data_IF_752163480748
#
_entry.id   IF_752163480748
#
_cell.length_a   1.000
_cell.length_b   1.000
_cell.length_c   1.000
_cell.angle_alpha   90.00
_cell.angle_beta   90.00
_cell.angle_gamma   90.00
#
_symmetry.space_group_name_H-M   'P 1'
#
loop_
_entity.id
_entity.type
_entity.pdbx_description
1 polymer ?
#
# COMPACT_ATOMS: atom_id res chain seq x y z
N UNK A 1 -33.05 -45.27 -19.86
CA UNK A 1 -31.29 -45.37 -19.97
C UNK A 1 -31.17 -43.72 -20.79
N UNK A 2 -29.60 -43.59 -20.19
CA UNK A 2 -29.85 -42.37 -20.03
C UNK A 2 -28.89 -42.21 -21.31
N UNK A 3 -28.64 -40.82 -21.95
CA UNK A 3 -27.45 -40.53 -22.46
C UNK A 3 -27.71 -38.66 -23.10
N UNK A 4 -26.12 -38.64 -22.42
CA UNK A 4 -26.12 -36.92 -22.15
C UNK A 4 -26.80 -35.88 -23.78
N UNK A 5 -27.25 -34.86 -23.44
CA UNK A 5 -27.14 -33.82 -24.20
C UNK A 5 -26.30 -32.29 -23.55
N UNK A 6 -25.21 -32.46 -24.01
CA UNK A 6 -24.63 -31.00 -23.61
C UNK A 6 -25.23 -29.86 -24.26
N UNK A 7 -25.60 -29.14 -23.61
CA UNK A 7 -25.87 -27.70 -23.85
C UNK A 7 -25.16 -26.52 -23.64
N UNK A 8 -24.12 -26.65 -24.81
CA UNK A 8 -23.35 -25.42 -24.90
C UNK A 8 -24.04 -23.58 -24.78
N UNK A 9 -23.99 -23.49 -23.88
CA UNK A 9 -24.51 -21.80 -23.80
C UNK A 9 -23.45 -20.87 -23.26
N UNK A 10 -22.66 -20.83 -24.29
CA UNK A 10 -21.95 -19.03 -23.90
C UNK A 10 -21.35 -18.47 -25.25
N UNK A 11 -22.44 -18.47 -26.14
CA UNK A 11 -22.22 -17.46 -27.49
C UNK A 11 -22.94 -16.27 -26.89
N UNK A 12 -22.67 -15.87 -26.13
CA UNK A 12 -22.98 -14.18 -25.67
C UNK A 12 -22.13 -13.11 -25.30
N UNK A 13 -20.59 -13.04 -24.90
CA UNK A 13 -20.17 -11.66 -24.38
C UNK A 13 -18.77 -11.84 -25.06
N UNK A 14 -18.58 -12.47 -26.39
CA UNK A 14 -17.25 -11.84 -26.88
C UNK A 14 -17.06 -10.64 -27.68
N UNK A 15 -18.36 -9.68 -27.65
CA UNK A 15 -18.27 -8.47 -28.56
C UNK A 15 -17.96 -7.21 -27.85
N UNK A 16 -16.88 -6.88 -26.58
CA UNK A 16 -17.51 -5.22 -25.71
C UNK A 16 -15.86 -5.01 -25.80
N UNK A 17 -14.61 -5.75 -25.76
CA UNK A 17 -13.83 -5.48 -25.55
C UNK A 17 -12.75 -5.20 -27.31
N UNK A 18 -13.19 -5.10 -27.61
CA UNK A 18 -12.48 -4.78 -29.09
C UNK A 18 -12.75 -3.22 -29.62
N UNK A 19 -12.10 -2.60 -28.42
CA UNK A 19 -11.92 -0.90 -29.11
C UNK A 19 -11.30 -0.18 -27.97
N UNK A 20 -10.28 -0.58 -27.45
CA UNK A 20 -9.77 0.31 -26.34
C UNK A 20 -8.54 0.35 -26.37
N UNK A 21 -8.13 1.83 -27.43
CA UNK A 21 -7.30 2.54 -27.45
C UNK A 21 -6.19 2.89 -26.36
N UNK A 22 -5.61 1.33 -25.90
CA UNK A 22 -4.15 1.53 -24.71
C UNK A 22 -3.26 1.58 -25.99
N UNK A 23 -2.73 2.42 -25.36
CA UNK A 23 -1.66 2.48 -26.08
C UNK A 23 -0.42 0.89 -25.89
N UNK A 24 -0.25 0.60 -27.05
CA UNK A 24 0.78 -0.78 -27.22
C UNK A 24 1.98 -0.83 -26.15
N UNK A 25 1.85 -1.59 -25.20
CA UNK A 25 2.31 -1.97 -24.09
C UNK A 25 4.28 -2.05 -24.07
N UNK A 26 4.67 -1.42 -24.68
CA UNK A 26 6.26 -1.05 -24.76
C UNK A 26 6.46 -0.55 -23.80
N UNK A 27 6.85 -1.21 -23.10
CA UNK A 27 7.56 -1.15 -21.26
C UNK A 27 8.73 -0.10 -21.95
N UNK A 28 9.17 0.27 -23.05
CA UNK A 28 10.38 1.48 -23.56
C UNK A 28 9.56 2.49 -22.86
N UNK A 29 8.56 3.09 -22.70
CA UNK A 29 8.46 4.46 -22.73
C UNK A 29 8.16 5.12 -21.10
N UNK A 30 8.03 3.67 -19.97
CA UNK A 30 8.28 4.65 -18.50
C UNK A 30 9.85 4.40 -18.74
N UNK A 31 10.34 5.78 -18.89
CA UNK A 31 11.30 5.93 -18.33
C UNK A 31 11.40 6.27 -17.28
N UNK A 32 12.91 5.78 -16.05
CA UNK A 32 12.46 6.46 -14.87
C UNK A 32 13.36 7.85 -14.20
N UNK A 33 11.36 8.82 -14.02
CA UNK A 33 11.95 9.99 -14.41
C UNK A 33 13.14 10.08 -13.93
N UNK A 34 13.91 11.21 -14.52
CA UNK A 34 14.92 11.53 -14.55
C UNK A 34 15.08 13.08 -13.38
N UNK A 35 13.88 12.83 -12.96
CA UNK A 35 13.67 13.54 -11.77
C UNK A 35 12.86 12.35 -10.45
N UNK A 36 13.19 11.72 -10.00
CA UNK A 36 12.94 10.93 -8.65
C UNK A 36 11.21 11.93 -8.09
N UNK A 37 11.29 12.89 -8.35
CA UNK A 37 10.04 13.63 -7.42
C UNK A 37 8.72 14.13 -8.59
N UNK A 38 9.13 13.07 -9.84
CA UNK A 38 7.80 13.60 -10.99
C UNK A 38 6.54 12.84 -9.73
N UNK A 39 5.70 13.40 -9.65
CA UNK A 39 4.89 12.92 -8.90
C UNK A 39 3.92 13.00 -10.40
N UNK A 40 3.08 11.98 -10.66
CA UNK A 40 2.80 11.72 -11.89
C UNK A 40 1.87 12.50 -11.87
N UNK A 41 0.70 13.17 -13.11
CA UNK A 41 -0.23 14.31 -13.36
C UNK A 41 -1.69 13.43 -12.64
N UNK A 42 -1.32 12.79 -12.12
CA UNK A 42 -2.74 11.85 -11.41
C UNK A 42 -2.56 11.95 -9.88
N UNK A 43 -1.37 12.04 -9.47
CA UNK A 43 -1.03 11.92 -8.44
C UNK A 43 -0.85 13.20 -7.83
N UNK A 44 -0.37 14.30 -8.84
CA UNK A 44 -0.28 15.71 -8.85
C UNK A 44 -1.99 16.75 -8.58
N UNK A 45 -1.70 16.56 -7.25
CA UNK A 45 -2.69 17.02 -6.40
C UNK A 45 -2.34 19.10 -6.28
N UNK A 46 -1.56 19.30 -7.11
CA UNK A 46 -1.28 21.14 -6.86
C UNK A 46 -2.95 21.10 -7.07
N UNK A 47 -3.50 22.07 -6.15
CA UNK A 47 -4.59 22.73 -5.76
C UNK A 47 -5.17 23.21 -6.95
N UNK A 48 -6.21 22.36 -7.88
CA UNK A 48 -6.44 23.18 -9.06
C UNK A 48 -7.36 23.91 -8.38
N UNK A 49 -7.57 25.22 -8.23
CA UNK A 49 -7.71 26.30 -7.70
C UNK A 49 -9.15 26.23 -8.25
N UNK A 50 -9.88 25.72 -7.99
CA UNK A 50 -11.86 25.79 -8.01
C UNK A 50 -12.52 24.74 -7.37
N UNK A 51 -13.46 25.15 -6.29
CA UNK A 51 -14.29 24.46 -6.16
C UNK A 51 -15.08 23.02 -5.68
N UNK A 52 -15.04 22.44 -4.32
CA UNK A 52 -16.58 21.75 -4.42
C UNK A 52 -15.54 19.86 -4.36
N UNK A 53 -14.22 19.76 -4.76
CA UNK A 53 -13.48 18.57 -4.24
C UNK A 53 -13.47 18.14 -2.85
N UNK A 54 -13.25 16.37 -2.67
CA UNK A 54 -13.27 15.97 -1.22
C UNK A 54 -11.65 15.94 -1.61
N UNK A 55 -10.98 16.81 -0.13
CA UNK A 55 -9.93 16.49 0.07
C UNK A 55 -8.90 15.13 0.33
N UNK A 56 -7.96 15.03 -0.46
CA UNK A 56 -7.01 13.78 -0.75
C UNK A 56 -7.07 12.38 0.37
N UNK A 57 -7.06 13.31 1.50
CA UNK A 57 -6.92 12.23 2.82
C UNK A 57 -8.41 11.83 3.63
N UNK A 58 -9.60 12.17 2.87
CA UNK A 58 -10.69 11.37 3.10
C UNK A 58 -11.50 10.69 1.89
N UNK A 59 -10.75 10.97 0.65
CA UNK A 59 -10.93 9.57 0.01
C UNK A 59 -9.96 8.92 -0.06
N UNK A 60 -8.80 8.48 0.20
CA UNK A 60 -7.85 7.58 0.60
C UNK A 60 -7.40 7.17 1.87
N UNK A 61 -7.46 7.69 3.19
CA UNK A 61 -7.66 7.80 4.34
C UNK A 61 -5.94 8.04 4.81
N UNK A 62 -5.20 8.91 3.91
CA UNK A 62 -4.23 8.81 4.00
C UNK A 62 -3.59 9.88 3.83
N UNK A 63 -2.55 10.51 4.18
CA UNK A 63 -1.82 11.96 3.70
C UNK A 63 -1.61 11.71 2.27
N UNK A 64 -1.53 13.02 1.92
CA UNK A 64 -0.66 12.68 0.20
C UNK A 64 0.80 12.52 0.24
N UNK A 65 1.81 13.32 1.26
CA UNK A 65 2.72 13.42 1.22
C UNK A 65 3.33 11.67 1.54
N UNK A 66 2.48 11.06 2.52
CA UNK A 66 2.83 9.46 2.32
C UNK A 66 2.25 8.96 0.72
N UNK A 67 1.22 9.05 0.28
CA UNK A 67 1.48 8.06 -0.71
C UNK A 67 2.52 8.47 -1.91
N UNK A 68 2.71 9.65 -1.55
CA UNK A 68 4.28 9.90 -2.69
C UNK A 68 5.18 9.47 -2.26
N UNK A 69 5.05 9.15 -1.32
CA UNK A 69 6.34 8.25 -0.64
C UNK A 69 6.45 6.36 -1.07
N UNK A 70 4.83 6.21 -0.81
CA UNK A 70 4.57 5.15 -1.20
C UNK A 70 4.98 4.65 -2.78
N UNK A 71 4.26 5.78 -3.75
CA UNK A 71 4.78 5.76 -5.17
C UNK A 71 6.12 5.81 -5.29
N UNK A 72 6.54 6.58 -4.61
CA UNK A 72 8.44 6.32 -5.17
C UNK A 72 9.17 5.49 -4.45
N UNK A 73 8.53 4.54 -3.72
CA UNK A 73 8.91 3.08 -3.57
C UNK A 73 8.71 2.65 -4.44
N UNK A 74 7.38 2.25 -4.46
CA UNK A 74 7.15 1.48 -5.78
C UNK A 74 8.13 1.69 -7.10
N UNK A 75 8.53 3.22 -7.48
CA UNK A 75 8.84 3.31 -8.48
C UNK A 75 10.50 2.60 -8.84
N UNK A 76 10.82 2.67 -7.34
CA UNK A 76 12.41 2.56 -7.16
C UNK A 76 12.68 0.56 -6.97
N UNK A 77 11.79 0.33 -6.20
CA UNK A 77 11.87 -1.05 -6.92
C UNK A 77 11.65 -1.51 -8.13
N UNK A 78 10.48 -1.27 -8.93
CA UNK A 78 10.29 -1.51 -10.25
C UNK A 78 11.79 -1.19 -11.06
N UNK A 79 12.22 0.24 -10.54
CA UNK A 79 13.98 0.26 -11.11
C UNK A 79 14.62 -0.65 -11.10
N UNK A 80 14.40 -1.26 -9.53
CA UNK A 80 15.48 -2.27 -9.06
C UNK A 80 15.54 -3.63 -9.83
N UNK A 81 14.80 -4.14 -9.75
CA UNK A 81 14.01 -5.59 -10.27
C UNK A 81 14.30 -5.21 -11.80
N UNK A 82 14.23 -4.48 -12.31
CA UNK A 82 14.88 -4.13 -14.00
C UNK A 82 16.17 -4.31 -14.10
N UNK A 83 17.23 -3.25 -13.30
CA UNK A 83 18.42 -3.81 -13.14
C UNK A 83 18.87 -4.78 -12.57
N UNK A 84 18.10 -5.88 -12.05
CA UNK A 84 18.19 -6.91 -11.51
C UNK A 84 18.01 -8.06 -12.58
N UNK A 85 16.91 -8.20 -13.45
CA UNK A 85 16.40 -8.86 -14.34
C UNK A 85 16.58 -10.09 -14.37
N UNK A 86 16.87 -11.17 -14.33
CA UNK A 86 17.06 -12.86 -14.25
C UNK A 86 17.64 -12.94 -13.07
N UNK A 87 19.03 -12.31 -12.43
CA UNK A 87 19.95 -12.27 -11.22
C UNK A 87 19.55 -12.41 -10.24
N UNK A 88 19.29 -13.27 -9.62
CA UNK A 88 18.91 -13.52 -8.28
C UNK A 88 19.67 -12.78 -6.94
N UNK A 89 20.86 -11.96 -7.61
CA UNK A 89 21.97 -11.85 -6.60
C UNK A 89 21.21 -10.12 -5.81
N UNK A 90 20.98 -9.99 -4.67
CA UNK A 90 20.79 -8.60 -4.12
C UNK A 90 21.80 -7.58 -4.29
N UNK A 91 21.74 -6.77 -5.64
CA UNK A 91 22.46 -5.68 -5.84
C UNK A 91 21.61 -4.36 -6.26
N UNK A 92 22.53 -3.11 -5.83
CA UNK A 92 21.93 -2.09 -5.99
C UNK A 92 23.10 -1.53 -7.33
N UNK A 93 22.53 -1.09 -8.66
CA UNK A 93 23.17 -0.41 -9.19
C UNK A 93 24.01 0.88 -8.61
N UNK A 94 24.90 1.58 -8.62
CA UNK A 94 26.05 2.61 -8.30
C UNK A 94 24.82 3.78 -8.58
N UNK A 95 24.44 4.02 -9.59
CA UNK A 95 23.41 4.92 -10.27
C UNK A 95 22.19 5.09 -9.33
N UNK A 96 21.51 4.33 -8.95
CA UNK A 96 20.10 4.06 -8.16
C UNK A 96 20.60 4.01 -6.56
N UNK A 97 21.56 3.84 -6.47
CA UNK A 97 22.11 4.36 -4.88
C UNK A 97 21.83 5.43 -3.99
N UNK A 98 22.48 6.50 -4.88
CA UNK A 98 21.83 7.73 -4.08
C UNK A 98 20.24 7.99 -3.79
N UNK A 99 19.81 7.62 -5.20
CA UNK A 99 17.91 8.02 -5.05
C UNK A 99 17.68 6.55 -3.90
N UNK A 100 17.82 5.40 -3.39
CA UNK A 100 17.39 4.50 -2.43
C UNK A 100 17.59 5.15 -1.25
N UNK A 101 19.02 5.67 -1.58
CA UNK A 101 19.34 6.37 -0.15
C UNK A 101 18.91 8.14 0.58
N UNK A 102 18.89 8.38 -0.51
CA UNK A 102 17.97 9.44 0.06
C UNK A 102 16.23 9.36 0.18
N UNK A 103 15.71 8.38 -0.46
CA UNK A 103 13.82 7.88 -0.28
C UNK A 103 13.59 7.33 1.14
N UNK A 104 14.92 6.29 1.46
CA UNK A 104 15.23 5.68 2.83
C UNK A 104 15.13 6.55 3.97
N UNK A 105 15.93 8.03 3.69
CA UNK A 105 15.78 8.96 4.75
C UNK A 105 14.82 9.83 5.00
N UNK A 106 14.17 10.11 3.46
CA UNK A 106 12.82 10.74 3.96
C UNK A 106 11.51 9.71 4.39
N UNK A 107 11.66 8.11 3.99
CA UNK A 107 10.89 7.62 4.62
C UNK A 107 10.95 7.45 6.08
N UNK A 108 12.07 7.27 6.86
CA UNK A 108 12.29 7.27 7.92
C UNK A 108 12.39 8.61 9.14
N UNK A 109 13.13 9.75 8.29
CA UNK A 109 12.69 10.98 8.73
C UNK A 109 10.70 11.85 8.77
N UNK A 110 10.11 10.97 8.10
CA UNK A 110 8.88 11.25 8.10
C UNK A 110 8.06 11.88 9.10
N UNK A 111 7.58 12.77 9.52
CA UNK A 111 6.98 13.15 10.56
C UNK A 111 5.69 12.32 10.85
N UNK A 112 5.99 11.23 11.02
CA UNK A 112 4.37 10.73 11.21
C UNK A 112 3.67 10.97 12.00
N UNK A 113 3.85 11.61 13.47
CA UNK A 113 2.91 11.94 15.30
C UNK A 113 2.63 13.40 14.75
N UNK A 114 3.43 13.90 14.06
CA UNK A 114 2.61 15.84 13.23
C UNK A 114 1.62 15.62 11.98
N UNK A 115 1.66 14.22 11.09
CA UNK A 115 0.75 14.42 9.89
C UNK A 115 -0.43 13.96 10.46
N UNK A 116 -0.26 12.51 11.21
CA UNK A 116 -1.51 12.19 12.02
C UNK A 116 -2.20 13.12 12.53
N UNK A 117 -1.52 14.07 13.53
CA UNK A 117 -2.43 14.34 14.01
C UNK A 117 -2.83 15.57 13.53
N UNK A 118 -2.14 16.63 12.52
CA UNK A 118 -2.38 17.25 11.81
C UNK A 118 -4.12 16.85 10.62
N UNK A 119 -4.06 15.49 10.05
CA UNK A 119 -5.17 14.82 9.44
C UNK A 119 -6.15 14.57 10.44
N UNK A 120 -6.00 14.22 11.98
CA UNK A 120 -7.06 13.87 13.04
C UNK A 120 -7.69 15.46 13.29
N UNK A 121 -6.95 16.49 13.28
CA UNK A 121 -8.04 17.63 13.42
C UNK A 121 -8.73 18.22 12.34
N UNK A 122 -8.16 18.00 11.18
CA UNK A 122 -9.48 17.51 9.76
C UNK A 122 -11.00 16.68 9.64
N UNK A 123 -10.59 15.68 10.67
CA UNK A 123 -11.86 14.72 10.91
C UNK A 123 -12.90 15.27 11.46
N UNK A 124 -14.31 14.98 10.55
CA UNK A 124 -15.49 15.69 10.63
C UNK A 124 -15.63 15.20 12.11
N UNK A 125 -14.97 13.97 12.19
CA UNK A 125 -15.72 13.12 13.77
C UNK A 125 -14.82 12.40 14.58
N UNK A 126 -14.48 12.32 16.09
CA UNK A 126 -13.92 11.61 17.04
C UNK A 126 -13.36 10.34 16.79
N UNK A 127 -14.21 9.72 16.14
CA UNK A 127 -13.87 8.12 15.30
C UNK A 127 -12.95 8.13 14.08
N UNK A 128 -13.58 9.10 13.18
CA UNK A 128 -12.90 9.45 12.34
C UNK A 128 -11.20 9.84 12.39
N UNK A 129 -10.65 10.49 13.35
CA UNK A 129 -10.07 11.09 13.74
C UNK A 129 -9.11 9.86 13.58
N UNK A 130 -9.22 8.92 15.04
CA UNK A 130 -8.73 8.37 15.64
C UNK A 130 -8.48 6.96 14.72
N UNK A 131 -9.54 6.63 13.92
CA UNK A 131 -8.76 5.69 12.86
C UNK A 131 -7.70 6.19 11.75
N UNK A 132 -8.51 7.33 11.44
CA UNK A 132 -6.96 7.94 10.55
C UNK A 132 -5.46 8.12 11.04
N UNK A 133 -5.68 8.26 12.42
CA UNK A 133 -4.20 8.44 13.11
C UNK A 133 -3.92 7.03 13.23
N UNK A 134 -3.98 5.68 13.48
CA UNK A 134 -4.07 4.39 13.02
C UNK A 134 -3.78 3.90 11.84
N UNK A 135 -4.16 4.49 10.95
CA UNK A 135 -4.31 4.10 9.51
C UNK A 135 -2.92 5.13 9.02
N UNK A 136 -2.67 5.95 9.32
CA UNK A 136 -1.52 6.95 9.09
C UNK A 136 -0.17 6.26 9.81
N UNK A 137 0.16 5.96 11.03
CA UNK A 137 1.19 5.23 10.86
C UNK A 137 1.64 3.76 10.87
N UNK A 138 0.53 2.94 10.49
CA UNK A 138 0.32 1.42 9.78
C UNK A 138 0.75 1.64 8.61
N UNK A 139 0.13 2.74 7.84
CA UNK A 139 1.47 2.72 6.10
C UNK A 139 2.32 3.27 6.15
N UNK A 140 2.76 3.96 7.36
CA UNK A 140 4.44 4.14 7.84
C UNK A 140 4.87 3.08 8.12
N UNK A 141 4.68 2.75 8.91
CA UNK A 141 5.57 1.31 9.61
C UNK A 141 5.64 0.19 8.14
N UNK A 142 4.59 0.15 7.89
CA UNK A 142 4.33 -0.66 6.49
C UNK A 142 5.19 -0.10 5.26
N UNK A 143 5.44 1.21 5.37
CA UNK A 143 6.52 1.55 3.86
C UNK A 143 7.39 1.20 4.33
N UNK A 144 8.09 1.52 5.63
CA UNK A 144 8.92 1.31 5.81
C UNK A 144 9.73 -0.44 6.16
N UNK A 145 8.82 -1.75 6.45
CA UNK A 145 8.73 -2.68 5.79
C UNK A 145 9.13 -2.87 4.46
N UNK A 146 8.11 -2.35 3.65
CA UNK A 146 8.12 -2.69 2.21
C UNK A 146 9.35 -2.48 1.30
N UNK A 147 9.94 -0.87 1.78
CA UNK A 147 11.45 -0.49 1.12
C UNK A 147 12.12 -0.95 1.93
N UNK A 148 12.66 -1.66 3.11
CA UNK A 148 13.45 -2.32 3.71
C UNK A 148 13.80 -3.67 3.21
N UNK A 149 12.46 -4.46 2.91
CA UNK A 149 12.50 -5.83 1.92
C UNK A 149 13.09 -5.61 0.40
N UNK A 150 12.47 -4.70 0.13
CA UNK A 150 12.35 -5.01 -1.67
C UNK A 150 13.75 -4.17 -2.09
N UNK A 151 14.24 -3.00 -1.18
CA UNK A 151 15.17 -2.69 -1.65
C UNK A 151 16.72 -2.99 -0.76
N UNK A 152 16.58 -3.00 0.52
CA UNK A 152 17.90 -3.57 0.94
C UNK A 152 17.83 -4.94 1.23
N UNK A 153 17.09 -5.54 1.22
CA UNK A 153 16.95 -7.19 1.38
C UNK A 153 17.34 -7.66 2.60
N UNK A 154 16.88 -6.57 3.82
CA UNK A 154 17.10 -6.23 5.53
C UNK A 154 16.26 -7.79 5.88
N UNK A 155 17.27 -8.34 6.88
CA UNK A 155 17.05 -9.41 7.39
C UNK A 155 15.63 -8.89 8.20
N UNK A 156 14.47 -10.13 7.94
CA UNK A 156 12.89 -9.76 9.31
C UNK A 156 13.36 -9.97 10.33
N UNK A 157 14.96 -10.42 11.25
CA UNK A 157 14.59 -9.96 12.70
C UNK A 157 14.40 -8.26 12.82
N UNK A 158 15.10 -7.47 11.99
CA UNK A 158 15.50 -5.91 12.10
C UNK A 158 14.34 -5.48 12.09
N UNK A 159 13.49 -5.77 10.94
CA UNK A 159 11.94 -5.44 10.71
C UNK A 159 11.06 -5.67 12.42
N UNK A 160 11.06 -6.85 12.82
CA UNK A 160 10.20 -7.10 14.09
C UNK A 160 9.33 -5.92 14.39
N UNK A 161 10.22 -4.63 14.98
CA UNK A 161 9.01 -3.76 15.79
C UNK A 161 8.13 -2.79 14.69
N UNK A 162 8.82 -2.85 13.56
CA UNK A 162 7.85 -2.07 12.92
C UNK A 162 6.41 -2.96 12.09
N UNK A 163 7.42 -4.55 12.22
CA UNK A 163 5.90 -5.43 12.06
C UNK A 163 4.99 -5.25 13.46
N UNK A 164 4.91 -5.01 14.97
CA UNK A 164 4.51 -5.08 15.92
C UNK A 164 3.65 -3.99 15.73
N UNK A 165 4.13 -2.85 15.22
CA UNK A 165 4.00 -1.29 15.39
C UNK A 165 2.47 -1.50 14.33
N UNK A 166 2.82 -2.10 12.88
CA UNK A 166 1.44 -2.15 12.33
C UNK A 166 1.00 -2.59 12.69
N UNK A 167 0.78 -3.98 13.45
CA UNK A 167 0.00 -5.18 13.60
C UNK A 167 -0.82 -4.09 14.72
N UNK A 168 -0.23 -3.82 15.89
CA UNK A 168 -0.89 -2.55 17.00
C UNK A 168 -1.84 -1.60 16.08
N UNK A 169 -1.31 -0.81 15.25
CA UNK A 169 -2.24 -0.22 14.78
C UNK A 169 -3.61 -0.40 13.91
N UNK A 170 -3.24 -1.62 13.84
CA UNK A 170 -4.25 -1.98 12.68
C UNK A 170 -5.47 -2.22 13.36
N UNK A 171 -4.90 -3.33 14.35
CA UNK A 171 -5.75 -3.60 15.48
C UNK A 171 -6.74 -2.67 16.18
N UNK A 172 -5.96 -1.06 16.52
CA UNK A 172 -6.59 -0.15 17.36
C UNK A 172 -7.28 0.07 15.74
N UNK A 173 -7.41 0.34 15.25
CA UNK A 173 -8.27 1.21 14.32
C UNK A 173 -9.35 0.12 14.02
N UNK A 174 -8.78 -1.28 13.80
CA UNK A 174 -10.27 -2.17 13.79
C UNK A 174 -11.26 -2.20 14.96
N UNK A 175 -10.32 -1.90 16.17
CA UNK A 175 -11.10 -1.80 17.58
C UNK A 175 -12.21 -0.37 17.50
N UNK A 176 -11.67 0.57 16.62
CA UNK A 176 -12.34 1.63 17.07
C UNK A 176 -13.90 1.92 15.90
N UNK A 177 -13.33 1.12 14.37
CA UNK A 177 -14.69 0.76 14.24
C UNK A 177 -15.58 0.18 14.30
N UNK A 178 -15.08 -1.07 15.34
CA UNK A 178 -16.24 -2.51 15.49
C UNK A 178 -17.55 -1.56 16.82
N UNK A 179 -16.35 -1.01 17.52
CA UNK A 179 -16.77 0.06 18.75
C UNK A 179 -18.28 1.44 17.77
N UNK A 180 -18.05 1.81 16.48
CA UNK A 180 -18.49 2.54 16.50
C UNK A 180 -19.09 1.71 14.93
N UNK A 181 -19.57 0.93 15.00
CA UNK A 181 -20.36 -0.03 13.87
C UNK A 181 -20.08 0.35 12.82
N UNK A 182 -19.15 0.71 12.41
CA UNK A 182 -18.30 1.25 11.06
C UNK A 182 -18.21 -0.04 10.00
N UNK A 183 -18.86 -0.40 8.71
CA UNK A 183 -18.64 -1.26 8.20
C UNK A 183 -17.66 -1.29 7.14
N UNK A 184 -16.73 -0.48 7.26
CA UNK A 184 -15.42 -0.19 6.38
C UNK A 184 -14.32 -1.27 6.52
N UNK A 185 -14.45 -2.02 5.44
CA UNK A 185 -13.20 -2.88 4.58
C UNK A 185 -11.77 -2.82 5.77
N UNK A 186 -11.11 -3.87 5.92
CA UNK A 186 -9.31 -3.79 6.93
C UNK A 186 -8.89 -3.71 5.33
N UNK A 187 -7.71 -2.78 5.71
CA UNK A 187 -6.72 -2.45 4.25
C UNK A 187 -5.78 -3.52 4.80
N UNK A 188 -5.70 -4.40 3.22
CA UNK A 188 -5.53 -5.78 3.42
C UNK A 188 -3.52 -5.62 3.46
N UNK A 189 -3.43 -4.49 2.64
CA UNK A 189 -1.84 -4.02 1.83
C UNK A 189 -1.23 -4.12 3.52
N UNK A 190 -1.62 -3.48 4.87
CA UNK A 190 -1.09 -3.40 5.99
C UNK A 190 -0.68 -4.74 6.10
N UNK A 191 -1.77 -5.60 6.79
CA UNK A 191 -1.50 -6.11 7.01
C UNK A 191 -0.70 -7.62 6.01
N UNK A 192 -0.97 -7.47 5.00
CA UNK A 192 0.12 -8.32 4.09
C UNK A 192 1.78 -8.12 3.73
N UNK A 193 2.16 -6.69 4.24
CA UNK A 193 3.38 -6.89 4.11
C UNK A 193 4.29 -6.50 5.93
N UNK A 194 3.02 -6.56 6.38
CA UNK A 194 3.43 -7.10 7.87
C UNK A 194 3.80 -8.31 8.29
N UNK A 195 2.82 -9.79 7.56
CA UNK A 195 2.70 -10.68 7.57
C UNK A 195 3.98 -11.07 6.38
N UNK A 196 4.16 -10.03 5.60
CA UNK A 196 5.62 -11.36 4.67
C UNK A 196 6.53 -10.82 5.51
N UNK A 197 6.86 -9.83 6.60
CA UNK A 197 7.88 -9.54 7.12
C UNK A 197 8.16 -10.35 8.01
N UNK A 198 7.06 -11.23 8.92
CA UNK A 198 6.77 -11.73 10.23
C UNK A 198 7.40 -13.18 9.90
N UNK A 199 8.30 -13.55 10.07
CA UNK A 199 9.15 -14.78 10.20
C UNK A 199 9.05 -15.63 11.08
N UNK A 200 8.21 -15.13 12.00
CA UNK A 200 8.34 -15.96 13.45
C UNK A 200 6.92 -16.01 13.58
N UNK A 201 7.18 -17.96 14.05
CA UNK A 201 6.54 -18.68 14.19
C UNK A 201 5.20 -18.49 14.64
N UNK A 202 5.16 -17.59 15.73
CA UNK A 202 4.43 -16.86 16.95
C UNK A 202 3.54 -15.67 16.15
N UNK A 203 4.42 -15.32 15.42
CA UNK A 203 3.68 -13.76 14.74
C UNK A 203 3.07 -13.79 13.56
N UNK A 204 3.02 -15.56 12.66
CA UNK A 204 2.10 -16.44 12.01
C UNK A 204 0.78 -17.11 12.95
N UNK A 205 1.11 -17.31 13.65
CA UNK A 205 -0.27 -17.98 14.74
C UNK A 205 -1.11 -16.18 14.75
N UNK A 206 -0.52 -15.45 15.06
CA UNK A 206 -1.77 -14.26 15.55
C UNK A 206 -2.52 -13.67 14.20
N UNK A 207 -1.71 -13.52 13.03
CA UNK A 207 -2.42 -13.46 11.88
C UNK A 207 -3.14 -14.50 11.37
N UNK A 208 -2.94 -15.96 11.54
CA UNK A 208 -3.89 -16.86 11.68
C UNK A 208 -5.28 -16.62 12.56
N UNK A 209 -4.86 -16.12 13.75
CA UNK A 209 -6.47 -15.77 14.54
C UNK A 209 -6.67 -14.59 14.46
N UNK A 210 -6.22 -13.22 13.76
CA UNK A 210 -6.35 -11.79 13.06
C UNK A 210 -7.72 -12.50 12.31
N UNK A 211 -6.97 -13.23 10.99
CA UNK A 211 -7.86 -13.99 9.87
C UNK A 211 -9.12 -14.67 10.54
N UNK A 212 -9.56 -15.21 10.94
CA UNK A 212 -10.56 -15.79 11.45
C UNK A 212 -11.16 -14.78 12.87
N UNK A 213 -10.85 -13.69 13.29
CA UNK A 213 -11.97 -13.30 13.85
C UNK A 213 -12.43 -11.98 12.91
N UNK A 214 -11.56 -11.49 11.81
CA UNK A 214 -12.00 -10.91 10.68
C UNK A 214 -13.36 -11.46 10.03
N UNK A 215 -13.09 -13.00 9.54
CA UNK A 215 -13.94 -13.43 9.09
C UNK A 215 -15.78 -14.59 9.61
N UNK A 216 -15.03 -14.43 11.05
CA UNK A 216 -15.97 -15.24 12.69
C UNK A 216 -17.48 -13.90 12.69
N UNK A 217 -16.75 -12.42 12.19
CA UNK A 217 -17.88 -11.54 12.81
C UNK A 217 -19.05 -11.65 11.68
N UNK A 218 -19.81 -12.34 11.07
CA UNK A 218 -20.54 -12.40 10.09
C UNK A 218 -21.88 -13.75 11.04
N UNK A 219 -22.51 -13.07 11.65
CA UNK A 219 -23.97 -13.73 12.06
C UNK A 219 -24.86 -12.97 12.04
#
# INVERSE_FOLDING_TARGET
MLSMVSIDGNEHLTGVFEQSDWPDGSIADISVPIDPYHTPAWLDLSPDTKENGMPFQKIYGIPEPLAVLIYNSGQVVRALERARGDSDVPFIPESLMPICNRLEQEILDWPVESEAERCSKEGESPTSAAIMKHQIRAFHNALIIYFAQNVRGTAPQLLRPYVERVLESVKAAEGVKSEAQLLAGPCFWLTFIASSAALDSRLQEENGALREFIYDGEV
#
